data_IF_885117777559
#
_entry.id   IF_885117777559
#
_cell.length_a   1.000
_cell.length_b   1.000
_cell.length_c   1.000
_cell.angle_alpha   90.00
_cell.angle_beta   90.00
_cell.angle_gamma   90.00
#
_symmetry.space_group_name_H-M   'P 1'
#
loop_
_entity.id
_entity.type
_entity.pdbx_description
1 polymer ?
#
# COMPACT_ATOMS: atom_id res chain seq x y z
N UNK A 1 -7.26 -18.73 -1.27
CA UNK A 1 -6.33 -18.26 -1.07
C UNK A 1 -7.16 -16.91 -0.10
N UNK A 2 -6.94 -16.70 1.38
CA UNK A 2 -7.74 -15.83 2.51
C UNK A 2 -6.93 -14.18 2.53
N UNK A 3 -6.86 -13.60 1.48
CA UNK A 3 -6.09 -12.65 1.02
C UNK A 3 -6.54 -11.64 0.39
N UNK A 4 -6.27 -10.44 1.14
CA UNK A 4 -7.04 -9.18 0.66
C UNK A 4 -6.34 -8.60 0.11
N UNK A 5 -5.99 -7.54 -0.94
CA UNK A 5 -5.38 -6.53 -1.24
C UNK A 5 -6.02 -5.25 -0.85
N UNK A 6 -5.69 -3.97 -0.28
CA UNK A 6 -6.22 -3.05 0.14
C UNK A 6 -5.17 -1.48 -0.63
N UNK A 7 -6.17 -0.85 -1.57
CA UNK A 7 -5.31 -0.04 -2.76
C UNK A 7 -5.66 1.33 -2.58
N UNK A 8 -5.77 2.42 -1.76
CA UNK A 8 -6.09 3.86 -1.78
C UNK A 8 -5.58 4.34 -2.63
N UNK A 9 -6.39 5.17 -3.74
CA UNK A 9 -5.85 5.55 -4.76
C UNK A 9 -6.36 6.73 -5.25
N UNK A 10 -5.26 7.90 -5.55
CA UNK A 10 -5.60 9.25 -6.19
C UNK A 10 -4.91 9.40 -8.02
N UNK A 11 -6.01 9.22 -8.84
CA UNK A 11 -5.05 9.28 -10.23
C UNK A 11 -5.15 10.52 -11.11
N UNK A 12 -3.70 11.48 -10.62
CA UNK A 12 -3.71 13.17 -10.70
C UNK A 12 -2.91 12.86 -12.04
N UNK A 13 -2.44 12.12 -13.15
CA UNK A 13 -1.89 12.06 -13.91
C UNK A 13 -1.61 10.66 -14.94
N UNK A 14 -1.55 10.78 -16.29
CA UNK A 14 -1.51 9.51 -17.31
C UNK A 14 -0.69 8.69 -16.78
N UNK A 15 0.51 9.16 -16.09
CA UNK A 15 1.68 7.79 -15.58
C UNK A 15 0.86 6.70 -14.41
N UNK A 16 0.27 7.95 -13.60
CA UNK A 16 -0.32 7.44 -12.65
C UNK A 16 -1.46 6.31 -13.09
N UNK A 17 -2.13 6.64 -13.96
CA UNK A 17 -2.97 6.02 -14.33
C UNK A 17 -2.77 4.87 -15.06
N UNK A 18 -1.34 4.78 -15.84
CA UNK A 18 -1.16 3.58 -16.44
C UNK A 18 -0.44 2.67 -15.57
N UNK A 19 0.32 3.22 -14.64
CA UNK A 19 0.63 2.21 -13.42
C UNK A 19 -0.61 1.40 -12.72
N UNK A 20 -1.46 2.25 -12.09
CA UNK A 20 -3.08 1.63 -11.88
C UNK A 20 -3.61 0.66 -12.63
N UNK A 21 -3.56 0.78 -13.83
CA UNK A 21 -3.65 -0.10 -14.65
C UNK A 21 -2.91 -1.73 -15.20
N UNK A 22 -2.13 -1.02 -15.16
CA UNK A 22 -0.51 -2.15 -15.04
C UNK A 22 -0.58 -3.25 -13.66
N UNK A 23 -0.22 -2.42 -12.44
CA UNK A 23 -0.79 -3.10 -10.75
C UNK A 23 -1.94 -4.05 -10.96
N UNK A 24 -3.14 -3.42 -11.44
CA UNK A 24 -4.21 -4.20 -10.93
C UNK A 24 -4.08 -5.63 -11.98
N UNK A 25 -4.13 -5.41 -13.31
CA UNK A 25 -3.77 -6.24 -13.98
C UNK A 25 -2.93 -7.58 -13.72
N UNK A 26 -1.65 -7.10 -13.36
CA UNK A 26 -0.30 -7.80 -12.90
C UNK A 26 -1.37 -8.47 -11.61
N UNK A 27 -1.61 -7.87 -11.14
CA UNK A 27 -2.33 -9.05 -9.27
C UNK A 27 -3.74 -9.93 -9.73
N UNK A 28 -4.60 -9.13 -10.31
CA UNK A 28 -5.98 -9.91 -11.26
C UNK A 28 -5.21 -11.39 -11.69
N UNK A 29 -3.90 -11.24 -12.74
CA UNK A 29 -3.56 -12.88 -12.96
C UNK A 29 -2.71 -13.58 -12.65
N UNK A 30 -1.30 -13.28 -11.47
CA UNK A 30 -0.96 -12.88 -10.54
C UNK A 30 -1.48 -14.13 -9.11
N UNK A 31 -2.20 -13.42 -8.87
CA UNK A 31 -3.24 -13.88 -7.88
C UNK A 31 -4.20 -13.71 -7.86
N UNK A 32 -4.93 -14.44 -9.05
CA UNK A 32 -6.23 -13.97 -9.12
C UNK A 32 -7.45 -14.51 -7.97
N UNK A 33 -7.15 -15.46 -7.10
CA UNK A 33 -8.04 -16.00 -5.80
C UNK A 33 -8.08 -14.61 -4.59
N UNK A 34 -7.32 -13.92 -4.53
CA UNK A 34 -7.08 -12.33 -3.89
C UNK A 34 -8.40 -11.61 -4.46
N UNK A 35 -8.69 -10.79 -3.11
CA UNK A 35 -9.89 -9.82 -3.32
C UNK A 35 -8.71 -8.78 -3.22
N UNK A 36 -9.36 -7.86 -4.18
CA UNK A 36 -8.93 -5.87 -4.17
C UNK A 36 -10.01 -5.39 -3.86
N UNK A 37 -9.39 -4.71 -3.18
CA UNK A 37 -10.34 -3.16 -2.60
C UNK A 37 -9.65 -2.09 -2.87
N UNK A 38 -10.31 -1.29 -3.63
CA UNK A 38 -9.56 0.13 -4.20
C UNK A 38 -10.78 0.83 -3.47
N UNK A 39 -10.10 1.63 -3.11
CA UNK A 39 -10.55 3.23 -2.78
C UNK A 39 -10.30 4.41 -3.91
N UNK A 40 -10.94 5.01 -4.60
CA UNK A 40 -10.40 6.55 -5.15
C UNK A 40 -11.39 7.29 -4.51
N UNK A 41 -10.19 8.30 -4.06
CA UNK A 41 -10.56 9.63 -3.63
C UNK A 41 -9.98 10.56 -4.19
N UNK A 42 -11.21 11.82 -4.95
CA UNK A 42 -10.91 12.20 -6.36
C UNK A 42 -12.10 13.42 -6.15
N UNK A 43 -11.50 14.72 -7.48
CA UNK A 43 -13.22 15.22 -7.94
C UNK A 43 -13.48 14.44 -8.92
N UNK A 44 -13.29 13.83 -9.40
CA UNK A 44 -14.26 12.62 -10.44
C UNK A 44 -13.41 11.24 -10.22
N UNK A 45 -14.01 10.08 -10.95
CA UNK A 45 -13.62 8.84 -10.86
C UNK A 45 -13.06 8.69 -12.27
N UNK A 46 -11.80 8.72 -12.09
CA UNK A 46 -10.86 8.90 -13.44
C UNK A 46 -10.35 7.06 -13.63
N UNK A 47 -10.53 6.09 -12.47
CA UNK A 47 -10.42 4.81 -12.72
C UNK A 47 -11.93 3.92 -13.31
N UNK A 48 -13.21 4.33 -13.04
CA UNK A 48 -14.34 4.12 -13.48
C UNK A 48 -14.05 4.52 -15.23
N UNK A 49 -13.66 5.94 -15.34
CA UNK A 49 -13.86 6.62 -16.40
C UNK A 49 -12.74 5.54 -17.78
N UNK A 50 -11.51 5.42 -17.36
CA UNK A 50 -10.46 5.06 -17.62
C UNK A 50 -9.56 3.80 -17.37
N UNK A 51 -10.02 3.50 -16.42
CA UNK A 51 -8.35 2.53 -15.98
C UNK A 51 -9.78 0.81 -15.94
N UNK A 52 -10.98 0.81 -15.43
CA UNK A 52 -11.77 -0.06 -15.32
C UNK A 52 -12.49 -0.57 -17.23
N UNK A 53 -12.80 0.40 -17.98
CA UNK A 53 -12.80 -0.19 -19.03
C UNK A 53 -11.91 -1.18 -19.99
N UNK A 54 -10.43 -0.24 -19.50
CA UNK A 54 -9.28 -1.35 -19.89
C UNK A 54 -9.10 -2.46 -19.11
N UNK A 55 -9.20 -2.55 -18.05
CA UNK A 55 -9.16 -3.86 -17.19
C UNK A 55 -10.47 -4.98 -17.81
N UNK A 56 -11.32 -4.48 -17.68
CA UNK A 56 -12.29 -5.37 -18.23
C UNK A 56 -11.95 -6.25 -19.41
N UNK A 57 -11.40 -5.55 -20.50
CA UNK A 57 -10.96 -6.16 -21.63
C UNK A 57 -9.74 -7.07 -21.45
N UNK A 58 -8.71 -7.09 -20.56
CA UNK A 58 -7.96 -7.70 -20.34
C UNK A 58 -7.46 -8.65 -19.19
N UNK A 59 -8.39 -8.43 -18.38
CA UNK A 59 -8.27 -9.78 -17.55
C UNK A 59 -9.56 -9.95 -16.55
N UNK A 60 -9.94 -10.65 -15.35
CA UNK A 60 -11.33 -10.76 -15.17
C UNK A 60 -11.00 -9.74 -13.87
N UNK A 61 -12.87 -8.94 -13.16
CA UNK A 61 -12.57 -8.14 -12.66
C UNK A 61 -13.13 -8.56 -10.80
N UNK A 62 -13.59 -10.17 -11.51
CA UNK A 62 -14.66 -10.49 -10.65
C UNK A 62 -14.65 -9.91 -8.90
N UNK A 63 -13.20 -10.65 -8.81
CA UNK A 63 -12.35 -10.12 -7.12
C UNK A 63 -12.05 -8.56 -7.10
N UNK A 64 -12.30 -7.51 -7.88
CA UNK A 64 -11.89 -6.22 -7.90
C UNK A 64 -13.07 -5.37 -7.81
N UNK A 65 -13.21 -5.10 -6.55
CA UNK A 65 -14.09 -4.05 -5.75
C UNK A 65 -14.01 -2.47 -5.40
N UNK A 66 -14.13 -1.71 -6.00
CA UNK A 66 -14.17 -0.15 -6.22
C UNK A 66 -14.95 0.45 -5.40
N UNK A 67 -15.14 1.51 -5.06
CA UNK A 67 -15.09 2.60 -4.38
C UNK A 67 -14.66 4.18 -4.49
N UNK A 68 -16.00 5.33 -4.56
CA UNK A 68 -15.37 6.27 -4.93
C UNK A 68 -16.11 7.19 -3.86
N UNK A 69 -15.01 8.37 -3.68
CA UNK A 69 -15.54 9.54 -2.39
C UNK A 69 -15.03 10.62 -3.50
N UNK A 70 -16.02 11.63 -3.42
CA UNK A 70 -15.55 12.66 -4.09
C UNK A 70 -14.66 13.27 -2.91
N UNK A 71 -13.61 13.93 -2.99
CA UNK A 71 -12.82 14.89 -3.08
C UNK A 71 -12.11 16.13 -3.69
N UNK A 72 -12.34 17.54 -3.10
CA UNK A 72 -11.59 18.74 -4.22
C UNK A 72 -10.54 18.06 -4.94
N UNK A 73 -10.16 19.08 -6.12
CA UNK A 73 -9.01 18.41 -6.46
C UNK A 73 -7.88 18.84 -5.96
N UNK A 74 -7.64 19.90 -5.16
CA UNK A 74 -6.73 20.45 -4.36
C UNK A 74 -6.73 20.02 -2.70
N UNK A 75 -7.68 18.80 -2.42
CA UNK A 75 -7.62 18.17 -0.84
C UNK A 75 -6.36 17.72 -0.88
N UNK A 76 -6.07 17.34 0.38
CA UNK A 76 -4.89 16.52 0.88
C UNK A 76 -5.59 14.82 0.95
N UNK A 77 -5.10 14.27 -0.15
CA UNK A 77 -4.90 13.17 0.29
C UNK A 77 -4.60 12.20 1.19
N UNK A 78 -5.85 11.47 2.45
CA UNK A 78 -5.31 11.26 3.44
C UNK A 78 -5.11 9.28 3.46
N UNK A 79 -4.24 9.08 3.07
CA UNK A 79 -3.59 7.58 2.60
C UNK A 79 -3.99 6.93 4.05
N UNK A 80 -3.54 7.46 5.54
CA UNK A 80 -3.41 6.43 6.09
C UNK A 80 -5.36 5.96 6.85
N UNK A 81 -5.93 7.28 6.38
CA UNK A 81 -7.51 6.66 6.72
C UNK A 81 -7.99 5.79 5.70
N UNK A 82 -7.58 6.45 4.62
CA UNK A 82 -8.14 5.36 3.24
C UNK A 82 -7.56 3.79 3.65
N UNK A 83 -6.59 3.49 3.93
CA UNK A 83 -6.52 2.43 4.33
C UNK A 83 -7.33 1.17 5.57
N UNK A 84 -7.29 2.29 6.62
CA UNK A 84 -8.18 1.50 7.44
C UNK A 84 -9.40 1.69 7.20
N UNK A 85 -10.09 2.86 6.44
CA UNK A 85 -11.70 2.57 5.74
C UNK A 85 -11.83 0.97 4.73
N UNK A 86 -10.76 0.95 3.67
CA UNK A 86 -10.20 -0.33 3.21
C UNK A 86 -9.97 -1.60 4.20
N UNK A 87 -9.31 -1.63 4.84
CA UNK A 87 -9.31 -2.30 6.25
C UNK A 87 -10.65 -2.90 6.46
N UNK A 88 -11.97 -2.24 6.92
CA UNK A 88 -13.24 -2.46 7.40
C UNK A 88 -13.93 -3.20 6.55
N UNK A 89 -13.49 -3.62 4.94
CA UNK A 89 -14.42 -3.87 4.22
C UNK A 89 -14.25 -5.29 3.84
N UNK A 90 -12.92 -5.55 4.00
CA UNK A 90 -12.58 -7.02 4.13
C UNK A 90 -12.36 -8.02 5.15
N UNK A 91 -12.52 -9.15 5.37
CA UNK A 91 -12.87 -10.44 5.97
C UNK A 91 -11.60 -11.41 6.17
N UNK A 92 -10.61 -10.51 4.82
CA UNK A 92 -9.67 -11.39 5.08
C UNK A 92 -8.58 -11.41 6.66
N UNK A 93 -7.87 -12.89 6.61
CA UNK A 93 -7.25 -13.19 7.51
C UNK A 93 -5.82 -12.31 7.38
N UNK A 94 -5.49 -12.06 6.08
CA UNK A 94 -4.24 -11.47 5.62
C UNK A 94 -4.56 -10.39 4.57
N UNK A 95 -4.01 -9.38 5.18
CA UNK A 95 -4.46 -7.69 4.42
C UNK A 95 -3.06 -7.45 4.02
N UNK A 96 -3.17 -7.19 2.52
CA UNK A 96 -2.01 -6.95 1.99
C UNK A 96 -2.40 -5.04 1.84
N UNK A 97 -1.38 -4.16 2.40
CA UNK A 97 -1.51 -3.20 1.77
C UNK A 97 -0.32 -2.48 0.75
N UNK A 98 -0.70 -2.12 -0.32
CA UNK A 98 0.37 -1.76 -1.66
C UNK A 98 0.06 -0.57 -1.48
N UNK A 99 1.15 0.45 -2.62
CA UNK A 99 1.01 1.29 -3.10
C UNK A 99 0.37 1.21 -4.88
N UNK A 100 -0.46 1.42 -5.27
CA UNK A 100 -0.82 1.23 -6.78
C UNK A 100 0.19 1.52 -7.67
N UNK A 101 1.36 1.30 -7.50
CA UNK A 101 2.84 1.76 -8.68
C UNK A 101 3.67 0.40 -8.00
N UNK A 102 3.49 0.01 -7.07
CA UNK A 102 4.81 -1.59 -7.00
C UNK A 102 3.97 -2.81 -6.78
N UNK A 103 4.98 -3.78 -7.33
CA UNK A 103 4.56 -5.32 -8.18
C UNK A 103 5.79 -6.10 -7.06
N UNK A 104 5.61 -7.22 -7.44
CA UNK A 104 6.71 -8.07 -6.86
C UNK A 104 6.50 -9.24 -7.82
N UNK A 105 7.87 -10.46 -7.56
CA UNK A 105 7.72 -11.65 -7.96
C UNK A 105 6.62 -12.54 -7.31
N UNK A 106 5.65 -13.57 -8.16
CA UNK A 106 4.32 -14.09 -7.76
C UNK A 106 5.36 -15.00 -6.42
N UNK A 107 6.36 -15.39 -6.47
CA UNK A 107 7.10 -16.28 -5.36
C UNK A 107 6.62 -15.33 -4.02
N UNK A 108 7.11 -13.92 -4.10
CA UNK A 108 6.83 -13.11 -2.84
C UNK A 108 5.44 -13.11 -2.38
N UNK A 109 4.56 -12.85 -3.51
CA UNK A 109 3.22 -12.92 -2.40
C UNK A 109 3.20 -13.90 -2.18
N UNK A 110 3.32 -15.57 -2.37
CA UNK A 110 2.91 -16.74 -1.80
C UNK A 110 3.88 -16.34 -0.37
N UNK A 111 5.09 -16.56 -0.22
CA UNK A 111 5.81 -16.50 0.42
C UNK A 111 5.33 -15.49 2.19
N UNK A 112 4.93 -14.30 1.41
CA UNK A 112 4.47 -13.64 2.44
C UNK A 112 3.07 -13.84 3.49
N UNK A 113 1.84 -14.26 1.89
CA UNK A 113 1.10 -14.94 2.47
C UNK A 113 1.08 -16.32 3.45
N UNK A 114 2.13 -17.30 3.67
CA UNK A 114 2.59 -18.00 4.02
C UNK A 114 3.19 -17.97 5.71
N UNK A 115 3.86 -16.78 5.33
CA UNK A 115 4.36 -16.17 6.85
C UNK A 115 3.16 -15.43 7.40
N UNK A 116 2.14 -14.80 7.39
CA UNK A 116 1.10 -14.33 7.78
C UNK A 116 -0.15 -15.71 8.29
N UNK A 117 0.13 -16.40 7.32
CA UNK A 117 -1.07 -17.21 7.49
C UNK A 117 -1.10 -18.50 8.18
N UNK A 118 0.34 -18.95 7.72
CA UNK A 118 0.79 -20.43 8.38
C UNK A 118 1.92 -20.37 9.88
N UNK A 119 2.84 -19.30 9.74
CA UNK A 119 3.76 -19.44 10.68
C UNK A 119 3.24 -18.00 11.70
N UNK A 120 2.36 -17.48 11.69
CA UNK A 120 1.96 -16.75 13.06
C UNK A 120 2.56 -15.26 13.24
N UNK A 121 3.18 -14.69 11.80
CA UNK A 121 4.42 -13.78 11.86
C UNK A 121 2.39 -12.61 11.96
N UNK A 122 3.01 -11.82 12.61
CA UNK A 122 1.89 -10.77 12.68
C UNK A 122 1.97 -8.97 11.52
N UNK A 123 3.13 -9.39 10.92
CA UNK A 123 3.44 -7.70 9.73
C UNK A 123 4.74 -8.17 9.27
N UNK A 124 4.45 -8.35 8.16
CA UNK A 124 5.57 -8.53 6.98
C UNK A 124 5.99 -7.46 5.67
N UNK A 125 6.84 -7.24 5.53
CA UNK A 125 7.65 -6.99 4.66
C UNK A 125 7.99 -6.99 3.70
N UNK A 126 7.26 -7.43 2.15
CA UNK A 126 7.30 -8.31 1.34
C UNK A 126 8.60 -7.68 0.24
N UNK A 127 9.47 -7.36 0.67
CA UNK A 127 10.23 -7.26 0.30
C UNK A 127 11.67 -6.46 0.86
N UNK A 128 13.25 -7.35 0.34
CA UNK A 128 14.33 -7.39 1.03
C UNK A 128 14.84 -5.38 1.10
N UNK A 129 15.60 -4.76 1.66
CA UNK A 129 15.98 -3.61 2.06
C UNK A 129 17.15 -3.42 0.90
N UNK A 130 17.43 -2.43 0.66
CA UNK A 130 19.25 -1.35 -0.40
C UNK A 130 18.67 -2.16 -1.55
N UNK A 131 19.59 -3.33 -2.17
CA UNK A 131 19.94 -3.80 -3.28
C UNK A 131 18.46 -4.34 -4.47
N UNK A 132 17.72 -4.88 -3.02
CA UNK A 132 16.01 -5.17 -4.23
C UNK A 132 14.99 -4.17 -4.15
N UNK A 133 15.65 -3.04 -3.94
CA UNK A 133 14.69 -1.90 -3.98
C UNK A 133 14.22 -1.20 -5.19
N UNK A 134 13.90 -1.66 -6.29
CA UNK A 134 14.26 -1.09 -8.20
C UNK A 134 12.83 0.22 -8.59
N UNK A 135 13.41 1.10 -8.58
CA UNK A 135 12.76 2.49 -9.06
C UNK A 135 13.00 1.88 -10.93
N UNK A 136 11.67 2.09 -11.70
CA UNK A 136 11.86 1.48 -13.07
C UNK A 136 11.45 2.93 -13.53
N UNK A 137 12.21 3.36 -14.57
CA UNK A 137 11.30 4.55 -15.97
C UNK A 137 10.60 3.84 -16.55
N UNK A 138 9.42 3.70 -15.74
CA UNK A 138 8.31 3.10 -16.52
C UNK A 138 7.86 4.04 -17.35
N UNK A 139 7.93 4.07 -19.04
CA UNK A 139 7.85 4.04 -20.18
C UNK A 139 6.57 3.40 -20.97
N UNK A 140 5.56 4.07 -21.98
CA UNK A 140 4.57 3.66 -22.56
C UNK A 140 4.87 2.92 -23.57
N UNK A 141 6.68 2.60 -23.63
CA UNK A 141 7.35 2.18 -24.49
C UNK A 141 7.00 0.22 -23.76
N UNK A 142 7.76 0.11 -22.31
CA UNK A 142 8.09 -0.58 -21.11
C UNK A 142 6.77 -1.11 -20.39
N UNK A 143 5.37 -0.31 -20.72
CA UNK A 143 4.69 -0.74 -20.40
C UNK A 143 3.45 -1.69 -21.45
N UNK A 144 3.97 -1.89 -22.66
CA UNK A 144 3.25 -2.26 -23.95
C UNK A 144 3.83 -4.33 -23.70
N UNK A 145 5.24 -3.82 -23.59
CA UNK A 145 6.15 -4.98 -23.58
C UNK A 145 6.11 -5.58 -22.81
N UNK A 146 5.70 -5.13 -21.66
CA UNK A 146 5.21 -5.62 -19.92
C UNK A 146 3.94 -6.53 -20.37
N UNK A 147 3.05 -5.96 -20.86
CA UNK A 147 1.63 -6.75 -20.80
C UNK A 147 1.54 -7.50 -22.29
N UNK A 148 2.48 -7.81 -23.60
CA UNK A 148 2.39 -8.51 -24.47
C UNK A 148 3.44 -9.50 -23.78
N UNK A 149 4.57 -9.27 -22.87
CA UNK A 149 5.13 -10.97 -22.39
C UNK A 149 4.60 -11.58 -21.68
N UNK A 150 3.07 -11.15 -21.42
CA UNK A 150 2.64 -12.15 -20.32
C UNK A 150 2.97 -11.82 -18.83
N UNK A 151 3.34 -10.68 -18.57
CA UNK A 151 4.00 -9.59 -17.20
C UNK A 151 5.11 -10.50 -17.21
N UNK A 152 6.12 -10.70 -17.18
CA UNK A 152 7.38 -10.70 -17.53
C UNK A 152 8.15 -9.98 -16.89
N UNK A 153 8.59 -9.83 -15.45
CA UNK A 153 9.35 -8.66 -14.88
C UNK A 153 10.68 -8.85 -15.29
N UNK A 154 11.22 -9.46 -16.11
CA UNK A 154 12.74 -8.90 -17.10
C UNK A 154 12.34 -8.08 -17.75
N UNK A 155 11.19 -7.51 -18.32
CA UNK A 155 11.48 -6.02 -18.63
C UNK A 155 11.39 -5.13 -18.13
N UNK A 156 10.84 -5.49 -17.06
CA UNK A 156 10.97 -4.29 -16.02
C UNK A 156 12.50 -3.98 -15.40
N UNK A 157 13.40 -4.88 -16.08
CA UNK A 157 14.82 -4.62 -15.60
C UNK A 157 15.43 -3.87 -16.40
N UNK A 158 15.32 -3.81 -17.48
CA UNK A 158 15.78 -2.82 -19.02
C UNK A 158 16.12 -0.93 -18.35
N UNK A 159 15.18 -0.73 -17.61
CA UNK A 159 15.61 0.36 -17.55
C UNK A 159 14.84 1.21 -15.85
N UNK A 160 16.14 0.92 -14.90
CA UNK A 160 15.52 0.75 -13.51
C UNK A 160 16.85 1.81 -12.58
N UNK A 161 16.92 2.37 -11.67
CA UNK A 161 17.92 2.46 -10.34
C UNK A 161 17.47 2.32 -9.42
N UNK A 162 18.50 1.92 -8.24
CA UNK A 162 18.24 1.62 -6.73
C UNK A 162 17.90 2.53 -6.24
N UNK A 163 17.02 2.45 -5.12
CA UNK A 163 16.27 3.47 -3.97
C UNK A 163 17.32 3.08 -3.12
N UNK A 164 17.20 4.25 -2.09
CA UNK A 164 17.81 3.98 -0.30
C UNK A 164 16.25 3.12 -0.07
N UNK A 165 17.39 2.38 1.07
CA UNK A 165 16.28 1.42 1.92
C UNK A 165 15.43 2.18 2.63
N UNK A 166 14.06 1.79 2.58
CA UNK A 166 12.93 2.48 2.80
C UNK A 166 11.97 1.40 3.28
N UNK A 167 11.16 1.90 4.26
CA UNK A 167 10.16 0.52 5.43
C UNK A 167 8.32 0.94 4.43
N UNK A 168 8.51 1.69 3.36
CA UNK A 168 7.33 2.25 2.58
C UNK A 168 7.19 1.33 1.81
N UNK A 169 6.19 1.36 0.39
CA UNK A 169 5.59 0.83 -0.59
C UNK A 169 4.73 0.15 -0.48
N UNK A 170 5.15 -0.98 0.72
CA UNK A 170 3.82 -1.98 0.74
C UNK A 170 4.24 -2.69 2.18
N UNK A 171 3.51 -3.00 2.98
CA UNK A 171 3.13 -3.96 4.34
C UNK A 171 2.12 -4.59 4.07
N UNK A 172 1.74 -5.99 5.10
CA UNK A 172 0.87 -6.87 5.13
C UNK A 172 1.33 -7.52 6.58
N UNK A 173 -0.22 -7.23 6.69
CA UNK A 173 -0.67 -7.56 8.16
C UNK A 173 -1.41 -9.17 8.29
N UNK A 174 -1.64 -9.19 9.56
CA UNK A 174 -1.91 -10.55 10.07
C UNK A 174 -3.32 -9.18 10.56
N UNK A 175 -4.66 -9.77 10.42
CA UNK A 175 -6.10 -8.97 10.55
C UNK A 175 -6.30 -8.66 12.04
N UNK A 176 -6.12 -9.78 12.69
CA UNK A 176 -6.20 -9.45 14.32
C UNK A 176 -5.11 -8.57 14.78
N UNK A 177 -4.33 -8.55 14.00
CA UNK A 177 -2.41 -8.10 14.79
C UNK A 177 -2.91 -6.39 14.56
N UNK A 178 -3.58 -6.33 13.12
CA UNK A 178 -3.64 -5.07 12.69
C UNK A 178 -4.55 -4.02 13.81
N UNK A 179 -5.90 -4.67 14.14
CA UNK A 179 -6.53 -4.21 14.83
C UNK A 179 -5.89 -4.26 16.42
N UNK A 180 -5.28 -5.22 17.08
CA UNK A 180 -4.70 -4.72 18.04
C UNK A 180 -3.33 -3.83 18.40
N UNK A 181 -2.94 -3.13 17.26
CA UNK A 181 -1.54 -2.34 17.34
C UNK A 181 -2.37 -1.36 16.94
N UNK A 182 -4.04 -0.71 16.56
CA UNK A 182 -4.18 0.22 16.52
C UNK A 182 -4.63 1.04 15.03
N UNK A 183 -4.61 0.23 13.83
CA UNK A 183 -4.40 0.54 12.65
C UNK A 183 -3.21 1.31 11.95
N UNK A 184 -3.73 2.02 10.68
CA UNK A 184 -2.61 3.05 10.71
C UNK A 184 -2.74 4.45 11.21
N UNK A 185 -2.02 4.86 11.17
CA UNK A 185 -1.79 6.07 12.38
C UNK A 185 -2.62 7.06 11.51
N UNK A 186 -3.80 7.96 11.94
CA UNK A 186 -4.55 8.63 10.69
C UNK A 186 -4.14 10.14 11.34
N UNK A 187 -3.37 10.24 12.53
CA UNK A 187 -2.58 11.79 12.25
C UNK A 187 -1.34 12.40 11.61
N UNK A 188 -0.96 11.15 10.79
CA UNK A 188 -0.51 11.40 9.48
C UNK A 188 -1.16 11.47 8.33
N UNK A 189 -1.06 12.89 8.08
CA UNK A 189 -2.39 13.23 6.84
C UNK A 189 -1.08 13.24 5.43
N UNK A 190 -1.62 12.47 4.51
CA UNK A 190 -0.86 12.86 3.01
C UNK A 190 0.24 12.07 3.34
N UNK A 191 1.48 12.54 2.68
CA UNK A 191 2.59 11.75 2.48
C UNK A 191 4.05 12.51 3.42
N UNK A 192 4.25 11.71 4.34
CA UNK A 192 5.24 12.20 4.83
C UNK A 192 5.33 10.94 6.50
N UNK A 193 6.74 10.23 6.71
CA UNK A 193 6.89 9.56 8.23
C UNK A 193 5.63 8.31 8.73
N UNK A 194 4.60 8.51 8.18
CA UNK A 194 3.79 7.20 8.60
C UNK A 194 3.99 5.99 8.42
N UNK A 195 5.29 5.67 7.84
CA UNK A 195 6.08 4.14 7.34
C UNK A 195 7.11 3.85 8.58
N UNK A 196 7.79 4.55 8.80
CA UNK A 196 8.77 4.65 9.58
C UNK A 196 8.06 4.78 11.41
N UNK A 197 7.03 5.54 11.25
CA UNK A 197 6.16 5.43 12.35
C UNK A 197 5.58 3.47 12.94
N UNK A 198 5.41 3.20 11.73
CA UNK A 198 4.76 1.72 11.89
C UNK A 198 6.19 0.87 12.05
N UNK A 199 6.47 1.18 11.20
CA UNK A 199 7.80 0.25 11.39
C UNK A 199 8.84 0.28 12.69
N UNK A 200 8.70 1.77 13.47
CA UNK A 200 8.90 1.71 15.00
C UNK A 200 7.91 1.39 15.94
N UNK A 201 6.79 1.26 16.04
CA UNK A 201 5.58 0.83 16.62
C UNK A 201 5.95 -0.73 16.31
N UNK A 202 5.69 -1.23 15.65
CA UNK A 202 5.55 -2.88 15.40
C UNK A 202 6.95 -3.33 16.33
N UNK A 203 8.12 -2.54 16.22
CA UNK A 203 9.18 -3.13 16.77
C UNK A 203 9.71 -3.07 18.30
N UNK A 204 8.99 -1.85 18.93
CA UNK A 204 9.23 -1.12 20.12
C UNK A 204 7.60 -2.14 20.85
N UNK A 205 6.22 -2.51 19.94
CA UNK A 205 5.35 -2.99 21.15
C UNK A 205 5.88 -4.52 20.92
N UNK A 206 6.87 -4.97 20.35
CA UNK A 206 7.34 -6.72 20.15
C UNK A 206 6.30 -7.19 19.08
N UNK A 207 5.78 -7.17 18.16
CA UNK A 207 4.77 -7.60 17.04
C UNK A 207 5.81 -8.75 16.57
N UNK A 208 5.27 -9.65 16.03
CA UNK A 208 6.13 -10.27 15.10
C UNK A 208 6.22 -10.18 13.48
N UNK A 209 7.82 -8.91 12.98
CA UNK A 209 7.82 -8.42 12.30
C UNK A 209 8.55 -9.47 11.09
N UNK A 210 8.33 -9.85 10.35
CA UNK A 210 8.90 -10.64 9.20
C UNK A 210 9.53 -10.02 7.58
N UNK A 211 10.21 -10.28 7.23
CA UNK A 211 10.81 -9.77 5.55
C UNK A 211 11.08 -10.78 4.69
N UNK A 212 10.36 -10.83 3.69
CA UNK A 212 11.01 -11.12 2.25
C UNK A 212 12.02 -10.70 1.64
N UNK A 213 12.94 -11.58 1.51
CA UNK A 213 13.88 -10.80 0.71
C UNK A 213 14.29 -11.22 -1.03
N UNK A 214 13.11 -10.66 -1.47
CA UNK A 214 13.44 -10.99 -2.94
C UNK A 214 12.32 -9.21 -3.20
N UNK A 215 12.90 -8.75 -4.61
CA UNK A 215 12.94 -7.50 -5.19
C UNK A 215 11.56 -6.90 -5.13
N UNK A 216 11.43 -5.77 -5.12
CA UNK A 216 10.20 -4.80 -5.37
C UNK A 216 10.33 -3.76 -6.42
N UNK A 217 9.21 -3.60 -7.26
CA UNK A 217 9.51 -2.88 -8.61
C UNK A 217 8.48 -2.16 -8.15
N UNK A 218 9.17 -0.56 -7.96
CA UNK A 218 8.56 0.54 -8.31
C UNK A 218 8.54 1.45 -9.26
N UNK A 219 7.27 1.66 -9.96
CA UNK A 219 6.90 2.21 -11.40
C UNK A 219 7.24 3.71 -11.35
N UNK A 220 8.15 4.56 -11.10
CA UNK A 220 8.29 5.70 -11.08
C UNK A 220 7.11 6.97 -11.94
N UNK A 221 6.37 7.58 -11.26
CA UNK A 221 5.58 8.89 -11.93
C UNK A 221 6.25 9.82 -11.34
N UNK A 222 5.24 10.58 -12.11
CA UNK A 222 5.44 12.52 -11.53
C UNK A 222 4.85 12.58 -9.94
N UNK A 223 5.50 13.67 -9.48
CA UNK A 223 5.03 13.80 -7.73
C UNK A 223 4.63 14.81 -7.94
N UNK A 224 3.15 14.80 -6.66
CA UNK A 224 2.29 16.05 -6.83
C UNK A 224 3.06 16.48 -5.14
N UNK A 225 1.94 17.46 -4.58
CA UNK A 225 2.02 18.30 -3.28
C UNK A 225 1.38 17.24 -2.41
N UNK A 226 0.68 15.89 -2.80
CA UNK A 226 0.51 14.52 -1.62
C UNK A 226 1.09 13.60 -1.92
N UNK A 227 2.27 13.54 -2.54
CA UNK A 227 3.62 12.73 -2.53
C UNK A 227 5.35 13.15 -2.66
N UNK A 228 5.56 14.13 -2.22
CA UNK A 228 6.57 14.59 -2.16
C UNK A 228 6.63 15.83 -0.61
N UNK A 229 8.07 16.41 -0.22
CA UNK A 229 8.21 17.21 0.92
C UNK A 229 7.53 18.35 0.37
N UNK A 230 6.57 19.18 -0.54
CA UNK A 230 5.64 19.70 -0.53
C UNK A 230 4.62 19.66 -0.03
N UNK A 231 4.35 18.62 0.02
CA UNK A 231 3.08 18.37 1.29
C UNK A 231 3.01 19.38 2.28
N UNK A 232 1.86 20.19 2.45
CA UNK A 232 1.73 21.47 3.89
C UNK A 232 1.64 20.62 4.90
N UNK A 233 1.40 19.38 4.96
CA UNK A 233 1.47 18.52 6.48
C UNK A 233 2.79 17.82 6.57
N UNK A 234 3.87 18.18 5.74
CA UNK A 234 5.18 16.96 5.81
C UNK A 234 5.50 17.65 7.39
N UNK A 235 5.95 18.80 7.77
CA UNK A 235 6.60 19.28 8.75
C UNK A 235 5.52 18.55 10.01
N UNK A 236 4.40 18.94 9.69
CA UNK A 236 3.97 17.97 11.33
C UNK A 236 3.85 16.76 11.67
N UNK A 237 3.95 15.97 10.27
CA UNK A 237 3.97 14.76 10.29
C UNK A 237 5.56 13.95 10.48
N UNK A 238 6.35 15.08 10.38
CA UNK A 238 7.32 14.93 10.64
C UNK A 238 7.70 15.15 12.40
N UNK A 239 7.07 16.57 12.96
CA UNK A 239 7.29 16.55 14.47
C UNK A 239 6.05 15.22 14.95
N UNK A 240 5.40 14.75 14.45
CA UNK A 240 4.79 13.88 14.82
C UNK A 240 5.84 12.57 15.60
N UNK A 241 6.49 12.85 14.03
CA UNK A 241 7.63 10.97 14.04
C UNK A 241 8.37 11.54 15.12
N UNK A 242 9.05 13.03 14.77
CA UNK A 242 10.08 12.79 16.11
C UNK A 242 10.02 12.66 17.35
N UNK A 243 8.28 12.57 17.75
CA UNK A 243 7.96 12.50 19.19
C UNK A 243 7.66 11.04 19.56
N UNK A 244 7.26 10.48 18.17
CA UNK A 244 7.40 9.36 17.88
C UNK A 244 8.51 8.11 18.76
N UNK A 245 9.70 8.64 17.92
CA UNK A 245 10.57 7.63 17.79
C UNK A 245 11.88 7.73 18.82
N UNK A 246 11.31 8.74 20.17
CA UNK A 246 11.52 8.42 21.22
C UNK A 246 10.81 8.56 22.51
N UNK A 247 9.87 7.76 22.28
CA UNK A 247 8.32 7.27 23.02
C UNK A 247 9.15 5.91 23.17
N UNK A 248 8.93 5.36 24.65
CA UNK A 248 8.53 3.89 25.44
C UNK A 248 7.29 2.88 24.60
N UNK A 249 7.40 2.18 24.93
CA UNK A 249 6.50 0.98 24.82
C UNK A 249 5.09 1.40 25.45
N UNK A 250 5.28 1.88 26.37
CA UNK A 250 3.59 2.25 27.91
C UNK A 250 3.46 3.47 27.20
N UNK A 251 4.26 4.23 26.39
CA UNK A 251 3.52 5.72 26.16
C UNK A 251 3.15 5.71 24.39
N UNK A 252 3.73 4.87 23.73
CA UNK A 252 2.98 4.29 22.68
C UNK A 252 1.82 3.86 23.05
N UNK A 253 1.76 3.01 23.41
CA UNK A 253 0.25 2.40 24.29
C UNK A 253 -0.86 2.96 24.30
N UNK A 254 -0.29 4.12 25.42
CA UNK A 254 -1.41 4.79 25.78
C UNK A 254 -1.66 5.90 24.82
N UNK A 255 -0.70 6.53 24.34
CA UNK A 255 -0.95 6.95 22.71
C UNK A 255 -2.27 6.46 21.80
N UNK A 256 -2.42 5.25 21.20
CA UNK A 256 -3.98 4.84 20.94
C UNK A 256 -4.23 4.34 21.60
N UNK A 257 -4.33 3.84 22.90
CA UNK A 257 -5.43 3.81 23.63
C UNK A 257 -6.69 5.54 23.85
N UNK A 258 -5.98 6.57 23.54
CA UNK A 258 -6.80 8.04 23.15
C UNK A 258 -6.98 8.12 22.16
N UNK A 259 -6.78 7.50 20.98
CA UNK A 259 -7.35 7.61 19.83
C UNK A 259 -8.79 7.23 19.29
N UNK A 260 -9.69 8.37 19.26
CA UNK A 260 -11.01 8.04 19.03
C UNK A 260 -11.55 7.22 17.90
N UNK A 261 -10.34 7.62 17.07
CA UNK A 261 -10.55 6.76 15.17
C UNK A 261 -10.08 5.39 15.72
N UNK A 262 -9.23 4.51 16.68
CA UNK A 262 -8.98 3.30 17.11
C UNK A 262 -10.12 2.76 17.62
N UNK A 263 -10.86 3.55 18.48
CA UNK A 263 -12.29 2.97 19.00
C UNK A 263 -13.14 2.63 18.48
N UNK A 264 -13.59 3.94 17.38
CA UNK A 264 -14.44 3.61 16.26
C UNK A 264 -14.50 2.18 15.71
N UNK A 265 -13.41 2.28 14.80
CA UNK A 265 -12.96 1.69 14.07
C UNK A 265 -12.53 0.27 14.76
N UNK A 266 -12.62 0.08 16.08
CA UNK A 266 -11.94 -1.53 16.81
C UNK A 266 -13.81 -2.00 17.13
N UNK A 267 -14.63 -1.22 17.23
CA UNK A 267 -15.86 -1.02 16.97
C UNK A 267 -17.05 -2.15 16.07
N UNK A 268 -16.38 -1.51 14.67
CA UNK A 268 -16.95 -1.31 13.89
C UNK A 268 -16.35 -2.96 13.38
N UNK A 269 -14.96 -3.23 13.70
CA UNK A 269 -14.80 -4.79 13.57
C UNK A 269 -15.18 -5.38 13.79
N UNK A 270 -15.31 -5.67 14.97
CA UNK A 270 -16.28 -7.05 16.34
C UNK A 270 -17.47 -6.82 15.69
#
# INVERSE_FOLDING_TARGET
MDLSFIIPIKIESQDRLRNCITILSYLLNVVPEAKIYIKEVDAESVFTQHALPILKKNVSVENLHHTFQFNPANALFHRTRYINDLFLQTKSKVVWHCDVDVLFPKSTYLATYDMIANKGIDFVYPFGCGPYQNAIRYSDEMYRDFIQSGYDLNVLKTDYFRLPATVGFSQVFNAESYVKFGFMNENFVSWGCEDCELYYRMNILKYKVGRVYDDVYHLEHSRTFNSHYHNPKFNENNNLWQWFRHQDAEAVIEYYNNQEYVKERTEQWT
#
